data_IF_587335020763
#
_entry.id   IF_587335020763
#
_cell.length_a   1.000
_cell.length_b   1.000
_cell.length_c   1.000
_cell.angle_alpha   90.00
_cell.angle_beta   90.00
_cell.angle_gamma   90.00
#
_symmetry.space_group_name_H-M   'P 1'
#
loop_
_entity.id
_entity.type
_entity.pdbx_description
1 polymer ?
#
# COMPACT_ATOMS: atom_id res chain seq x y z
N UNK A 1 2.37 8.57 -0.16
CA UNK A 1 1.06 8.34 0.16
C UNK A 1 1.19 7.07 1.15
N UNK A 2 -0.02 6.14 1.38
CA UNK A 2 -0.33 4.91 2.16
C UNK A 2 0.35 3.87 1.20
N UNK A 3 1.21 2.97 1.81
CA UNK A 3 1.44 1.81 1.15
C UNK A 3 1.78 1.97 -0.16
N UNK A 4 2.50 3.26 -0.83
CA UNK A 4 2.94 3.31 -2.22
C UNK A 4 4.15 3.15 -2.37
N UNK A 5 5.50 2.95 -1.54
CA UNK A 5 6.13 2.00 -1.83
C UNK A 5 5.83 0.78 -2.71
N UNK A 6 5.15 0.10 -1.68
CA UNK A 6 5.16 -1.47 -2.34
C UNK A 6 4.16 -1.58 -3.45
N UNK A 7 3.18 -0.47 -3.27
CA UNK A 7 2.27 -0.40 -5.07
C UNK A 7 2.82 -0.45 -5.99
N UNK A 8 3.62 1.37 -5.82
CA UNK A 8 4.85 1.46 -7.23
C UNK A 8 5.50 0.48 -8.00
N UNK A 9 5.94 -0.07 -6.62
CA UNK A 9 7.19 -1.06 -7.12
C UNK A 9 6.30 -2.17 -7.69
N UNK A 10 4.85 -3.12 -7.23
CA UNK A 10 4.10 -4.01 -7.66
C UNK A 10 3.85 -3.72 -9.40
N UNK A 11 3.44 -2.17 -9.69
CA UNK A 11 3.23 -1.72 -10.90
C UNK A 11 4.35 -1.43 -12.25
N UNK A 12 4.95 -1.05 -11.39
CA UNK A 12 6.87 -0.97 -12.17
C UNK A 12 6.81 -2.12 -12.74
N UNK A 13 6.97 -3.41 -11.79
CA UNK A 13 7.36 -4.51 -12.19
C UNK A 13 6.21 -5.01 -13.23
N UNK A 14 4.61 -5.08 -12.75
CA UNK A 14 4.21 -5.76 -13.96
C UNK A 14 4.31 -5.03 -15.49
N UNK A 15 4.52 -3.91 -15.17
CA UNK A 15 4.72 -3.41 -16.46
C UNK A 15 5.95 -3.19 -17.23
N UNK A 16 6.99 -3.96 -16.57
CA UNK A 16 8.25 -4.40 -17.62
C UNK A 16 8.09 -5.63 -18.17
N UNK A 17 7.25 -6.27 -17.45
CA UNK A 17 6.46 -7.75 -18.13
C UNK A 17 5.58 -7.75 -18.96
N UNK A 18 4.75 -6.43 -19.64
CA UNK A 18 3.55 -6.46 -20.49
C UNK A 18 2.30 -6.11 -19.69
N UNK A 19 2.28 -6.40 -18.62
CA UNK A 19 1.16 -6.07 -17.72
C UNK A 19 0.53 -4.25 -17.16
N UNK A 20 -0.26 -4.24 -17.81
CA UNK A 20 -0.49 -2.60 -17.27
C UNK A 20 -1.47 -2.75 -15.96
N UNK A 21 -1.61 -2.33 -15.00
CA UNK A 21 -2.25 -2.14 -14.05
C UNK A 21 -2.48 -0.35 -13.44
N UNK A 22 -3.50 0.17 -12.58
CA UNK A 22 -3.92 0.91 -12.33
C UNK A 22 -3.49 0.93 -10.57
N UNK A 23 -3.02 1.77 -10.13
CA UNK A 23 -3.36 1.83 -8.62
C UNK A 23 -4.63 1.60 -8.03
N UNK A 24 -4.78 0.62 -7.33
CA UNK A 24 -6.10 0.00 -6.75
C UNK A 24 -6.63 0.56 -5.11
N UNK A 25 -5.28 1.29 -4.89
CA UNK A 25 -5.50 1.49 -3.14
C UNK A 25 -6.37 3.25 -3.43
N UNK A 26 -6.96 3.83 -2.89
CA UNK A 26 -7.29 4.96 -3.16
C UNK A 26 -7.31 5.85 -1.79
N UNK A 27 -6.31 6.80 -1.45
CA UNK A 27 -6.95 7.17 0.23
C UNK A 27 -6.93 8.53 0.08
N UNK A 28 -7.82 8.92 0.54
CA UNK A 28 -8.09 10.00 0.41
C UNK A 28 -7.04 11.47 1.23
N UNK A 29 -6.70 12.27 0.70
CA UNK A 29 -6.12 13.57 1.55
C UNK A 29 -7.14 13.87 2.67
N UNK A 30 -6.25 14.47 3.70
CA UNK A 30 -6.92 15.54 4.81
C UNK A 30 -7.96 16.36 4.04
N UNK A 31 -7.58 17.13 2.59
CA UNK A 31 -8.23 17.85 2.14
C UNK A 31 -9.72 17.28 1.30
N UNK A 32 -9.56 16.53 0.80
CA UNK A 32 -10.93 15.65 0.39
C UNK A 32 -11.33 15.46 1.49
N UNK A 33 -11.20 14.65 2.12
CA UNK A 33 -11.76 13.90 3.36
C UNK A 33 -12.53 14.56 4.07
N UNK A 34 -11.70 16.16 4.83
CA UNK A 34 -12.57 17.55 5.18
C UNK A 34 -13.65 18.17 4.85
N UNK A 35 -13.56 18.13 3.14
CA UNK A 35 -14.16 18.56 2.20
C UNK A 35 -16.14 17.40 2.38
N UNK A 36 -15.63 16.34 2.18
CA UNK A 36 -16.47 15.06 2.93
C UNK A 36 -17.44 15.49 3.75
N UNK A 37 -17.18 15.76 4.84
CA UNK A 37 -17.56 15.56 6.04
C UNK A 37 -18.30 17.04 5.87
N UNK A 38 -17.78 18.16 5.89
CA UNK A 38 -18.66 19.66 5.16
C UNK A 38 -19.92 19.18 4.74
N UNK A 39 -19.32 19.05 3.41
CA UNK A 39 -21.43 18.77 2.81
C UNK A 39 -21.79 18.03 3.73
N UNK A 40 -21.65 16.66 4.37
CA UNK A 40 -22.26 16.00 5.09
C UNK A 40 -23.02 17.07 6.70
N UNK A 41 -22.47 18.16 6.99
CA UNK A 41 -23.30 19.04 7.81
C UNK A 41 -22.06 19.13 9.43
N UNK A 42 -20.64 18.18 9.31
CA UNK A 42 -19.92 18.06 10.07
C UNK A 42 -19.03 19.41 9.96
N UNK A 43 -18.86 19.92 11.45
CA UNK A 43 -17.71 20.58 11.69
C UNK A 43 -16.58 19.91 12.01
N UNK A 44 -15.59 20.35 11.70
CA UNK A 44 -13.87 19.64 11.88
C UNK A 44 -13.35 19.92 13.20
N UNK A 45 -12.88 19.72 13.87
CA UNK A 45 -12.56 20.35 15.07
C UNK A 45 -10.37 19.71 14.83
N UNK A 46 -10.46 19.01 14.24
CA UNK A 46 -8.99 18.81 13.84
C UNK A 46 -9.33 17.52 12.72
N UNK A 47 -8.10 17.75 12.10
CA UNK A 47 -7.90 16.49 11.04
C UNK A 47 -6.47 16.54 10.58
N UNK A 48 -5.74 15.46 10.19
CA UNK A 48 -4.12 15.10 10.17
C UNK A 48 -3.82 13.78 9.24
N UNK A 49 -2.86 13.57 8.52
CA UNK A 49 -2.49 12.36 8.42
C UNK A 49 -1.41 12.46 9.12
N UNK A 50 -0.93 11.22 9.19
CA UNK A 50 0.79 10.37 9.30
C UNK A 50 1.25 9.03 9.27
N UNK A 51 2.50 8.95 9.54
CA UNK A 51 3.01 8.04 8.94
C UNK A 51 2.88 7.05 10.18
N UNK A 52 2.63 5.47 9.83
CA UNK A 52 2.45 4.78 10.47
C UNK A 52 3.39 3.29 9.93
N UNK A 53 4.28 3.04 10.35
CA UNK A 53 5.33 2.15 9.39
C UNK A 53 4.79 0.64 10.51
N UNK A 54 4.77 -0.08 9.62
CA UNK A 54 4.01 -1.21 10.28
C UNK A 54 4.80 -2.95 10.09
N UNK A 55 5.33 -3.44 10.55
CA UNK A 55 6.07 -4.64 10.88
C UNK A 55 4.74 -5.60 10.08
N UNK A 56 5.38 -6.19 8.98
CA UNK A 56 4.35 -7.31 8.50
C UNK A 56 4.58 -8.77 8.85
N UNK A 57 3.75 -9.38 8.84
CA UNK A 57 3.98 -10.97 9.97
C UNK A 57 4.90 -11.78 9.01
N UNK A 58 5.32 -12.97 9.25
CA UNK A 58 5.93 -13.65 8.76
C UNK A 58 7.43 -13.46 8.14
N UNK A 59 7.75 -12.63 9.05
CA UNK A 59 9.29 -12.02 8.93
C UNK A 59 10.00 -11.97 7.16
N UNK A 60 10.67 -13.02 6.86
CA UNK A 60 11.18 -12.55 5.76
C UNK A 60 10.11 -13.18 4.69
N UNK A 61 8.68 -13.84 4.76
CA UNK A 61 7.78 -13.83 3.91
C UNK A 61 7.07 -12.89 4.13
N UNK A 62 6.84 -11.95 5.15
CA UNK A 62 6.07 -10.92 5.59
C UNK A 62 5.73 -10.06 3.94
N UNK A 63 6.20 -10.12 3.32
CA UNK A 63 5.87 -9.21 2.09
C UNK A 63 5.28 -9.64 0.88
N UNK A 64 6.07 -11.08 0.42
CA UNK A 64 4.90 -12.07 -0.37
C UNK A 64 3.80 -12.62 0.09
N UNK A 65 3.61 -12.50 1.56
CA UNK A 65 2.51 -13.05 2.22
C UNK A 65 1.66 -12.07 1.78
N UNK A 66 1.49 -10.35 2.17
CA UNK A 66 0.76 -9.63 1.89
C UNK A 66 0.53 -9.40 0.48
N UNK A 67 1.25 -9.73 -0.43
CA UNK A 67 1.26 -9.20 -1.72
C UNK A 67 0.08 -10.06 -1.98
N UNK A 68 -0.10 -11.45 -2.15
CA UNK A 68 -0.67 -12.51 -2.25
C UNK A 68 -2.10 -12.25 -1.97
N UNK A 69 -2.17 -12.01 -0.96
CA UNK A 69 -3.33 -11.34 -0.33
C UNK A 69 -3.85 -10.18 -0.79
N UNK A 70 -3.18 -8.93 -1.27
CA UNK A 70 -3.93 -7.67 -1.51
C UNK A 70 -3.86 -7.76 -3.02
N UNK A 71 -3.00 -8.41 -4.15
CA UNK A 71 -2.60 -8.33 -5.01
C UNK A 71 -3.54 -9.79 -5.98
N UNK A 72 -4.27 -10.34 -5.09
CA UNK A 72 -4.59 -11.96 -5.40
C UNK A 72 -5.44 -11.68 -6.94
N UNK A 73 -6.13 -11.16 -6.80
CA UNK A 73 -6.94 -10.29 -8.55
C UNK A 73 -6.21 -10.79 -9.57
N UNK A 74 -5.36 -9.88 -9.32
CA UNK A 74 -3.48 -9.69 -10.42
C UNK A 74 -3.03 -10.53 -10.68
N UNK A 75 -2.78 -11.40 -9.60
CA UNK A 75 -1.82 -12.46 -9.46
C UNK A 75 -2.12 -13.55 -10.04
N UNK A 76 -3.78 -13.86 -10.18
CA UNK A 76 -4.83 -15.01 -10.18
C UNK A 76 -4.53 -14.94 -11.94
N UNK A 77 -4.51 -14.06 -12.84
CA UNK A 77 -4.21 -14.14 -14.12
C UNK A 77 -3.22 -14.35 -14.70
N UNK A 78 -1.88 -14.83 -13.66
CA UNK A 78 -0.56 -15.15 -14.23
C UNK A 78 0.06 -16.51 -13.76
N UNK A 79 1.02 -16.95 -14.36
CA UNK A 79 1.44 -18.53 -14.09
C UNK A 79 2.23 -18.15 -12.84
N UNK A 80 2.08 -19.45 -12.21
CA UNK A 80 3.19 -19.52 -10.99
C UNK A 80 4.42 -18.51 -10.99
N UNK A 81 5.23 -18.99 -12.35
CA UNK A 81 6.74 -19.03 -12.54
C UNK A 81 6.29 -17.46 -12.42
N UNK A 82 5.39 -17.13 -13.50
CA UNK A 82 5.76 -15.35 -13.33
C UNK A 82 4.78 -14.68 -11.87
N UNK A 83 3.75 -15.12 -10.97
CA UNK A 83 3.93 -14.52 -9.71
C UNK A 83 5.36 -14.40 -8.81
N UNK A 84 5.63 -15.85 -8.86
CA UNK A 84 7.52 -15.80 -7.72
C UNK A 84 8.10 -14.55 -9.00
N UNK A 85 8.88 -14.14 -9.98
CA UNK A 85 9.19 -13.68 -10.10
C UNK A 85 9.19 -12.17 -10.11
N UNK A 86 7.45 -11.88 -10.10
CA UNK A 86 7.07 -10.77 -9.70
C UNK A 86 7.58 -10.28 -8.05
N UNK A 87 7.08 -11.43 -7.69
CA UNK A 87 7.41 -11.29 -5.89
C UNK A 87 8.49 -10.73 -5.86
N UNK A 88 9.19 -11.60 -6.05
CA UNK A 88 11.01 -11.51 -5.65
C UNK A 88 11.69 -10.38 -6.58
N UNK A 89 10.95 -9.63 -7.32
CA UNK A 89 11.59 -7.98 -7.90
C UNK A 89 10.96 -6.96 -7.05
N UNK A 90 9.62 -7.47 -6.73
CA UNK A 90 9.40 -6.01 -6.22
C UNK A 90 10.62 -6.58 -4.42
N UNK A 91 10.30 -7.34 -3.81
CA UNK A 91 10.92 -6.96 -2.94
C UNK A 91 12.53 -6.47 -2.67
N UNK A 92 13.03 -7.22 -3.92
CA UNK A 92 14.32 -6.68 -4.53
C UNK A 92 14.27 -4.94 -4.66
N UNK A 93 13.21 -4.39 -5.36
CA UNK A 93 13.13 -2.87 -5.11
C UNK A 93 13.05 -2.59 -4.20
N UNK A 94 12.38 -2.79 -3.28
CA UNK A 94 11.73 -2.04 -1.75
C UNK A 94 12.45 -2.51 -0.43
N UNK A 95 13.63 -3.63 -0.84
CA UNK A 95 14.53 -4.23 0.55
C UNK A 95 15.11 -2.85 0.83
N UNK A 96 15.62 -2.01 0.29
CA UNK A 96 16.49 -0.95 1.34
C UNK A 96 15.70 -0.04 2.18
N UNK A 97 14.39 0.11 1.56
CA UNK A 97 13.06 1.17 2.18
C UNK A 97 12.41 0.35 3.29
N UNK A 98 12.17 -0.79 2.68
CA UNK A 98 11.51 -1.37 4.26
C UNK A 98 11.76 -2.45 4.40
N UNK A 99 12.92 -3.27 4.05
CA UNK A 99 13.36 -4.07 5.13
C UNK A 99 14.55 -4.04 5.98
N UNK A 100 13.83 -3.91 7.56
CA UNK A 100 14.91 -3.71 8.48
C UNK A 100 14.92 -4.44 10.02
N UNK A 101 15.65 -5.06 10.10
CA UNK A 101 15.71 -5.65 11.97
C UNK A 101 15.37 -7.21 11.15
N UNK A 102 15.30 -7.58 10.55
CA UNK A 102 14.98 -9.08 10.07
C UNK A 102 13.01 -9.23 9.68
N UNK A 103 12.67 -7.81 9.45
CA UNK A 103 11.10 -7.13 9.02
C UNK A 103 10.91 -6.39 8.25
N UNK A 104 9.96 -7.37 7.02
CA UNK A 104 9.62 -6.02 6.38
C UNK A 104 8.55 -5.36 7.05
N UNK A 105 8.94 -4.07 6.64
CA UNK A 105 7.81 -2.36 7.26
C UNK A 105 6.68 -2.26 5.96
N UNK A 106 5.59 -2.32 6.11
CA UNK A 106 4.46 -1.56 5.61
C UNK A 106 4.60 -0.04 5.31
N UNK A 107 4.77 0.74 4.66
CA UNK A 107 4.74 2.33 4.69
C UNK A 107 3.40 2.52 4.74
N UNK A 108 3.02 1.97 5.83
CA UNK A 108 1.19 3.01 6.09
C UNK A 108 1.28 4.43 7.00
N UNK A 109 0.13 4.73 6.01
CA UNK A 109 0.22 6.46 6.56
C UNK A 109 -1.82 6.08 7.25
N UNK A 110 -1.73 6.73 8.45
CA UNK A 110 -3.04 6.70 8.50
C UNK A 110 -3.72 8.32 8.75
N UNK A 111 -4.86 8.39 9.09
CA UNK A 111 -5.86 9.51 8.73
C UNK A 111 -6.62 9.43 9.75
N UNK A 112 -6.40 10.61 10.50
CA UNK A 112 -7.00 10.67 12.16
C UNK A 112 -8.17 12.05 11.70
N UNK A 113 -9.03 11.73 12.15
CA UNK A 113 -10.42 13.02 12.13
C UNK A 113 -11.10 13.24 13.40
N UNK A 114 -11.28 14.45 14.19
CA UNK A 114 -11.99 14.77 15.14
C UNK A 114 -13.31 15.66 14.74
N UNK A 115 -14.43 15.76 14.56
CA UNK A 115 -15.08 16.52 14.24
C UNK A 115 -16.28 16.16 15.08
N UNK A 116 -17.56 17.15 14.52
CA UNK A 116 -18.89 17.02 15.63
C UNK A 116 -19.95 18.05 14.77
N UNK A 117 -21.32 17.25 14.67
CA UNK A 117 -22.18 17.32 14.07
C UNK A 117 -22.73 19.01 14.64
#
# INVERSE_FOLDING_TARGET
>A
GNIATIENAFIKVCQDLGYEYKPKFNFPTTKHFADLLKKKGFIIDKIYDYDRPTPLKDHEKGLENWMRQFFASELEEMSKDIQSKIIKEVEDLTKDKLWKENEWIADYRRLRVIAHI
#
